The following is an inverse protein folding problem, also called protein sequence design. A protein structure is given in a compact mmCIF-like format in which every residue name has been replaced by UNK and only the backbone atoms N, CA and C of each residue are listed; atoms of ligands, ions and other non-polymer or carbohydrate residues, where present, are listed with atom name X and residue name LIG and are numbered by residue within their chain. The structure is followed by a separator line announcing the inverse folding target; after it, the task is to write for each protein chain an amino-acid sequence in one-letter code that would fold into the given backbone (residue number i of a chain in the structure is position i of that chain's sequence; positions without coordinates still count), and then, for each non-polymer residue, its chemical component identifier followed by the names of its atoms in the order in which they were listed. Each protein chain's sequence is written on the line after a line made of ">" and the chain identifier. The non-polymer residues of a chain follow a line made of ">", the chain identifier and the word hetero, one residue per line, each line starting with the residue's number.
data_IF_733790143804
#
_entry.id   IF_733790143804
#
_cell.length_a   1.000
_cell.length_b   1.000
_cell.length_c   1.000
_cell.angle_alpha   90.00
_cell.angle_beta   90.00
_cell.angle_gamma   90.00
#
_symmetry.space_group_name_H-M   'P 1'
#
loop_
_entity.id
_entity.type
_entity.pdbx_description
1 polymer ?
#
# COMPACT_ATOMS: atom_id res chain seq x y z
N UNK A 1 -17.13 -6.84 -6.56
CA UNK A 1 -16.18 -6.65 -5.54
C UNK A 1 -15.46 -5.77 -5.71
N UNK A 2 -15.07 -4.09 -5.19
CA UNK A 2 -14.38 -3.08 -5.78
C UNK A 2 -13.17 -3.23 -4.98
N UNK A 3 -12.07 -3.08 -5.76
CA UNK A 3 -10.30 -2.99 -4.87
C UNK A 3 -10.23 -2.88 -3.51
N UNK A 4 -10.81 -2.13 -3.12
CA UNK A 4 -10.97 -1.48 -1.92
C UNK A 4 -11.68 -2.86 -0.81
N UNK A 5 -12.88 -3.47 -1.01
CA UNK A 5 -13.01 -4.79 -0.87
C UNK A 5 -12.12 -5.62 -0.33
N UNK A 6 -11.66 -6.27 -1.44
CA UNK A 6 -10.56 -6.99 -1.53
C UNK A 6 -9.45 -6.70 -1.22
N UNK A 7 -9.20 -5.31 -0.85
CA UNK A 7 -7.90 -5.19 0.15
C UNK A 7 -7.98 -5.09 1.89
N UNK A 8 -9.22 -4.96 1.72
CA UNK A 8 -10.32 -4.90 3.29
C UNK A 8 -10.28 -6.51 3.76
N UNK A 9 -10.76 -7.26 2.89
CA UNK A 9 -10.65 -8.65 3.38
C UNK A 9 -8.96 -9.06 3.27
N UNK A 10 -8.57 -9.13 2.60
CA UNK A 10 -7.46 -9.46 2.02
C UNK A 10 -6.21 -8.66 4.07
N UNK A 11 -6.56 -7.41 4.24
CA UNK A 11 -6.07 -7.32 5.34
C UNK A 11 -6.77 -7.94 6.65
N UNK A 12 -8.33 -8.13 6.64
CA UNK A 12 -8.65 -8.63 7.42
C UNK A 12 -8.68 -10.17 7.96
N UNK A 13 -8.19 -11.35 6.99
CA UNK A 13 -7.44 -12.19 6.54
C UNK A 13 -6.00 -12.21 7.33
N UNK A 14 -5.55 -11.29 7.22
CA UNK A 14 -4.03 -11.34 7.93
C UNK A 14 -3.93 -10.69 9.15
N UNK A 15 -4.89 -10.17 9.73
CA UNK A 15 -5.19 -9.73 11.19
C UNK A 15 -5.21 -8.12 11.22
N UNK A 16 -4.87 -7.26 10.00
CA UNK A 16 -4.25 -5.80 9.86
C UNK A 16 -5.63 -4.87 10.27
N UNK A 17 -5.91 -4.07 11.00
CA UNK A 17 -6.71 -2.90 11.66
C UNK A 17 -7.23 -2.20 10.23
N UNK A 18 -8.57 -2.19 10.17
CA UNK A 18 -9.20 -1.14 9.13
C UNK A 18 -10.41 -0.13 9.84
N UNK A 19 -9.75 0.79 9.68
CA UNK A 19 -10.26 2.24 9.78
C UNK A 19 -11.64 2.15 9.81
N UNK A 20 -12.50 2.52 10.22
CA UNK A 20 -13.85 2.63 10.38
C UNK A 20 -14.62 4.01 9.78
N UNK A 21 -13.48 5.28 9.70
CA UNK A 21 -13.47 6.45 9.72
C UNK A 21 -12.65 7.52 8.88
N UNK A 22 -12.75 8.13 8.04
CA UNK A 22 -11.31 8.63 7.54
C UNK A 22 -10.97 9.68 8.97
N UNK A 23 -9.56 9.29 8.66
CA UNK A 23 -8.36 9.53 9.55
C UNK A 23 -7.50 9.23 9.18
N UNK A 24 -6.54 10.88 9.37
CA UNK A 24 -5.17 10.63 9.57
C UNK A 24 -4.35 9.74 10.65
N UNK A 25 -3.22 9.02 10.48
CA UNK A 25 -2.58 8.81 11.44
C UNK A 25 -1.70 9.46 12.02
N UNK A 26 -0.86 8.85 13.28
CA UNK A 26 0.08 9.78 13.27
C UNK A 26 0.88 10.60 12.61
N UNK A 27 1.65 11.24 12.85
CA UNK A 27 2.89 11.78 11.94
C UNK A 27 3.85 10.71 11.85
N UNK A 28 4.20 10.14 13.24
CA UNK A 28 5.31 9.22 12.74
C UNK A 28 4.72 8.06 11.70
N UNK A 29 3.36 7.61 11.70
CA UNK A 29 3.08 6.71 10.97
C UNK A 29 2.97 7.09 9.65
N UNK A 30 2.08 8.38 9.21
CA UNK A 30 2.43 8.89 7.99
C UNK A 30 3.94 9.19 7.37
N UNK A 31 4.62 9.26 8.02
CA UNK A 31 6.03 9.29 7.72
C UNK A 31 6.70 7.86 7.48
N UNK A 32 6.32 7.18 8.20
CA UNK A 32 6.40 5.66 8.10
C UNK A 32 6.03 4.94 6.64
N UNK A 33 4.85 5.33 6.30
CA UNK A 33 4.00 5.04 5.37
C UNK A 33 4.52 5.23 3.98
N UNK A 34 4.88 6.69 4.03
CA UNK A 34 5.34 7.74 2.92
C UNK A 34 7.23 6.98 2.52
N UNK A 35 8.08 6.99 4.08
CA UNK A 35 9.07 6.29 3.34
C UNK A 35 9.08 5.03 2.70
N UNK A 36 8.21 4.35 3.50
CA UNK A 36 7.93 2.70 2.86
C UNK A 36 7.91 2.34 1.00
N UNK A 37 6.81 3.44 0.85
CA UNK A 37 6.10 3.72 -1.14
C UNK A 37 7.74 4.46 -1.32
N UNK A 38 8.28 5.13 -0.54
CA UNK A 38 9.35 5.72 -1.39
C UNK A 38 10.84 4.55 -1.87
N UNK A 39 10.65 4.09 -0.74
CA UNK A 39 11.85 2.95 -0.92
C UNK A 39 11.36 1.96 -1.77
N UNK A 40 10.32 1.37 -2.11
CA UNK A 40 9.91 0.51 -2.99
C UNK A 40 9.63 0.92 -4.62
N UNK A 41 9.50 2.08 -4.31
CA UNK A 41 9.76 3.32 -6.06
C UNK A 41 11.10 3.32 -6.27
N UNK A 42 12.21 3.18 -5.42
CA UNK A 42 13.70 3.50 -5.45
C UNK A 42 14.36 2.42 -5.88
N UNK A 43 13.51 1.10 -5.58
CA UNK A 43 13.88 -0.46 -5.72
C UNK A 43 13.04 -0.32 -6.98
N UNK A 44 11.52 -0.18 -7.59
CA UNK A 44 11.21 -0.28 -9.04
C UNK A 44 12.35 0.60 -10.08
N UNK A 45 12.80 1.15 -9.73
CA UNK A 45 13.86 2.33 -10.67
C UNK A 45 14.97 2.18 -11.09
N UNK A 46 15.72 1.31 -10.08
CA UNK A 46 16.71 0.28 -9.94
C UNK A 46 16.61 -1.05 -10.84
N UNK A 47 15.14 -1.75 -10.48
CA UNK A 47 14.73 -2.87 -11.22
C UNK A 47 15.03 -2.65 -12.74
N UNK A 48 14.02 -1.50 -13.20
CA UNK A 48 14.30 -0.75 -14.49
C UNK A 48 15.26 0.02 -15.23
N UNK A 49 16.07 -0.23 -14.61
CA UNK A 49 17.77 0.75 -14.93
C UNK A 49 18.55 -0.66 -15.35
N UNK A 50 18.80 -1.60 -14.38
CA UNK A 50 18.95 -3.10 -14.34
C UNK A 50 18.21 -4.23 -15.46
N UNK A 51 16.76 -3.86 -16.27
CA UNK A 51 16.54 -4.57 -17.36
C UNK A 51 16.09 -5.91 -16.67
N UNK A 52 15.76 -5.65 -15.28
CA UNK A 52 15.53 -7.40 -14.35
C UNK A 52 13.89 -6.90 -14.53
N UNK A 53 13.46 -8.03 -15.34
CA UNK A 53 12.24 -8.13 -15.48
C UNK A 53 11.26 -8.80 -14.24
N UNK A 54 12.12 -9.86 -13.68
CA UNK A 54 12.02 -10.27 -12.52
C UNK A 54 11.90 -9.52 -11.20
N UNK A 55 12.74 -8.78 -10.87
CA UNK A 55 12.83 -7.53 -10.21
C UNK A 55 12.13 -6.44 -10.11
N UNK A 56 11.54 -6.32 -11.54
CA UNK A 56 10.53 -5.47 -11.40
C UNK A 56 9.20 -5.69 -11.69
N UNK A 57 8.88 -7.09 -11.27
CA UNK A 57 7.33 -7.94 -11.28
C UNK A 57 7.22 -7.78 -9.78
N UNK A 58 8.60 -7.89 -8.67
CA UNK A 58 8.77 -7.97 -7.44
C UNK A 58 7.95 -6.31 -6.75
N UNK A 59 9.52 -5.94 -7.10
CA UNK A 59 8.79 -4.46 -7.25
C UNK A 59 7.71 -3.64 -7.03
N UNK A 60 6.89 -4.15 -8.11
CA UNK A 60 5.41 -3.85 -8.53
C UNK A 60 4.59 -4.55 -7.64
N UNK A 61 4.86 -5.43 -7.32
CA UNK A 61 3.88 -6.60 -5.70
C UNK A 61 4.08 -5.82 -4.67
N UNK A 62 5.38 -5.58 -5.00
CA UNK A 62 5.76 -4.56 -3.36
C UNK A 62 4.53 -3.33 -3.24
N UNK A 63 4.94 -2.54 -4.40
CA UNK A 63 4.76 -1.30 -4.16
C UNK A 63 2.79 -1.20 -4.17
N UNK A 64 2.49 -2.11 -4.64
CA UNK A 64 0.77 -2.65 -4.53
C UNK A 64 0.36 -2.94 -3.07
N UNK A 65 1.28 -4.19 -2.40
CA UNK A 65 0.68 -4.61 -1.23
C UNK A 65 1.05 -3.37 0.07
N UNK A 66 2.16 -2.39 -0.43
CA UNK A 66 2.62 -1.49 0.63
C UNK A 66 1.88 0.06 0.41
N UNK A 67 0.84 0.14 -0.89
CA UNK A 67 0.22 1.16 -1.07
C UNK A 67 -1.21 0.63 -0.45
N UNK A 68 -1.37 -0.37 -0.66
CA UNK A 68 -2.97 -0.85 -0.16
C UNK A 68 -3.12 -0.69 1.31
N UNK A 69 -1.91 -1.37 2.32
CA UNK A 69 -1.73 -1.20 3.39
C UNK A 69 -1.88 -0.08 4.27
N UNK A 70 -0.96 1.09 3.25
CA UNK A 70 -1.16 2.88 3.75
C UNK A 70 -2.45 3.25 3.40
N UNK A 71 -2.82 2.65 2.50
CA UNK A 71 -4.35 2.71 2.22
C UNK A 71 -5.30 2.79 3.38
N UNK A 72 -5.38 2.15 3.95
CA UNK A 72 -6.37 1.58 5.02
C UNK A 72 -5.84 1.60 6.33
N UNK A 73 -5.10 2.31 6.33
CA UNK A 73 -4.52 3.41 7.87
C UNK A 73 -4.63 4.67 7.44
N UNK A 74 -4.47 5.25 6.38
CA UNK A 74 -4.68 6.86 6.01
C UNK A 74 -6.00 7.10 5.61
N UNK A 75 -6.88 6.41 4.86
CA UNK A 75 -7.84 6.88 4.34
C UNK A 75 -9.26 5.72 5.34
N UNK A 76 -10.55 5.93 4.99
CA UNK A 76 -11.61 5.74 5.28
C UNK A 76 -12.05 4.47 3.86
N UNK A 77 -13.02 3.05 3.54
CA UNK A 77 -13.39 2.65 2.88
C UNK A 77 -14.65 3.31 2.03
N UNK A 78 -15.00 4.28 2.80
CA UNK A 78 -16.32 4.43 2.21
C UNK A 78 -16.06 5.92 0.98
N UNK A 79 -14.40 6.25 1.41
CA UNK A 79 -13.60 7.53 0.13
C UNK A 79 -13.78 6.59 -1.19
N UNK A 80 -13.20 5.36 -1.41
CA UNK A 80 -13.03 4.77 -2.39
C UNK A 80 -14.16 4.05 -2.89
N UNK A 81 -15.23 4.62 -3.22
CA UNK A 81 -16.15 3.62 -4.21
C UNK A 81 -15.69 3.92 -5.48
N UNK A 82 -14.47 3.44 -5.93
CA UNK A 82 -14.63 3.29 -7.36
C UNK A 82 -15.25 2.48 -7.99
#
# INVERSE_FOLDING_TARGET
>A
MTNFQKVKTFMQTFGQDVKSSPAFSTDKINDLRYNLIKEELDELKQALDNKDLLEVADALTDILYVTSVSYTHLTLPTICSV
#
